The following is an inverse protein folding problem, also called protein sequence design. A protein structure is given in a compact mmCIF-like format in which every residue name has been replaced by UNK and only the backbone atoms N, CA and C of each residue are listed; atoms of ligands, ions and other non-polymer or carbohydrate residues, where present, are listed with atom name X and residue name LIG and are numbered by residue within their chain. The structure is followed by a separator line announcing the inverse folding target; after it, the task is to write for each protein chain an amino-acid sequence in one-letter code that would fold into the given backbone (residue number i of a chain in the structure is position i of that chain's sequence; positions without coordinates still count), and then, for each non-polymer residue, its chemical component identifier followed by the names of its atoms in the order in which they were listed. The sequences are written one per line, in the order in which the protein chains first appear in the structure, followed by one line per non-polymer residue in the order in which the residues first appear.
data_IF_735572590047
#
_entry.id   IF_735572590047
#
_cell.length_a   1.000
_cell.length_b   1.000
_cell.length_c   1.000
_cell.angle_alpha   90.00
_cell.angle_beta   90.00
_cell.angle_gamma   90.00
#
_symmetry.space_group_name_H-M   'P 1'
#
loop_
_entity.id
_entity.type
_entity.pdbx_description
1 polymer ?
#
# COMPACT_ATOMS: atom_id res chain seq x y z
N UNK A 1 -9.69 -24.45 3.45
CA UNK A 1 -10.02 -23.80 2.59
C UNK A 1 -10.12 -25.08 1.11
N UNK A 2 -10.08 -25.23 0.37
CA UNK A 2 -10.31 -26.35 -0.90
C UNK A 2 -9.42 -26.14 -1.84
N UNK A 3 -7.93 -26.57 -1.83
CA UNK A 3 -7.31 -26.07 -3.20
C UNK A 3 -7.78 -27.36 -4.50
N UNK A 4 -8.45 -26.36 -5.56
CA UNK A 4 -8.68 -27.36 -6.76
C UNK A 4 -7.48 -27.91 -7.20
N UNK A 5 -7.46 -29.65 -7.76
CA UNK A 5 -6.26 -30.04 -8.24
C UNK A 5 -6.34 -30.20 -10.00
N UNK A 6 -7.90 -29.79 -10.76
CA UNK A 6 -8.06 -29.45 -12.13
C UNK A 6 -9.17 -28.87 -12.34
N UNK A 7 -8.67 -28.40 -13.46
CA UNK A 7 -10.23 -27.14 -14.57
C UNK A 7 -11.76 -28.14 -14.23
N UNK A 8 -11.55 -29.54 -13.96
CA UNK A 8 -13.39 -29.50 -13.53
C UNK A 8 -13.88 -29.43 -12.61
N UNK A 9 -12.83 -29.86 -11.52
CA UNK A 9 -12.76 -29.06 -9.78
C UNK A 9 -13.11 -27.64 -10.13
N UNK A 10 -13.04 -26.37 -10.33
CA UNK A 10 -12.76 -25.25 -10.83
C UNK A 10 -14.15 -25.23 -11.25
N UNK A 11 -14.52 -25.72 -12.81
CA UNK A 11 -15.83 -25.75 -13.42
C UNK A 11 -17.29 -26.01 -12.54
N UNK A 12 -16.51 -27.11 -11.23
CA UNK A 12 -17.79 -27.66 -10.57
C UNK A 12 -17.86 -27.15 -9.88
N UNK A 13 -17.12 -26.15 -8.79
CA UNK A 13 -17.05 -24.49 -8.13
C UNK A 13 -18.12 -23.66 -8.49
N UNK A 14 -17.96 -23.55 -9.73
CA UNK A 14 -18.63 -22.11 -10.73
C UNK A 14 -20.08 -22.75 -11.19
N UNK A 15 -20.30 -23.77 -11.25
CA UNK A 15 -21.50 -24.50 -11.45
C UNK A 15 -23.19 -23.53 -11.10
N UNK A 16 -23.57 -23.06 -12.11
CA UNK A 16 -24.73 -22.02 -11.69
C UNK A 16 -24.61 -21.16 -10.79
N UNK A 17 -23.12 -20.32 -10.52
CA UNK A 17 -22.72 -19.11 -9.65
C UNK A 17 -22.06 -18.34 -11.36
N UNK A 18 -21.43 -18.97 -11.92
CA UNK A 18 -20.54 -18.31 -13.06
C UNK A 18 -19.97 -18.55 -13.94
N UNK A 19 -20.11 -18.43 -15.13
CA UNK A 19 -19.16 -18.96 -16.63
C UNK A 19 -18.07 -17.78 -17.00
N UNK A 20 -17.17 -17.95 -17.70
CA UNK A 20 -16.06 -18.07 -18.39
C UNK A 20 -15.86 -17.99 -19.53
N UNK A 21 -16.19 -17.63 -20.57
CA UNK A 21 -16.47 -17.68 -22.29
C UNK A 21 -15.86 -16.69 -23.15
N UNK A 22 -15.04 -16.74 -23.86
CA UNK A 22 -14.42 -15.88 -24.63
C UNK A 22 -13.97 -14.53 -24.04
N UNK A 23 -13.24 -14.93 -23.29
CA UNK A 23 -12.46 -14.14 -22.20
C UNK A 23 -13.50 -13.09 -21.18
N UNK A 24 -14.65 -13.46 -21.06
CA UNK A 24 -16.28 -13.12 -20.45
C UNK A 24 -16.16 -13.46 -19.38
N UNK A 25 -16.36 -12.86 -18.29
CA UNK A 25 -16.64 -13.66 -16.77
C UNK A 25 -18.35 -13.43 -16.66
N UNK A 26 -18.93 -13.84 -16.81
CA UNK A 26 -20.85 -13.64 -16.63
C UNK A 26 -20.82 -14.46 -15.11
N UNK A 27 -21.64 -13.58 -14.21
CA UNK A 27 -21.82 -13.69 -13.02
C UNK A 27 -23.76 -13.85 -12.69
N UNK A 28 -24.02 -15.06 -12.67
CA UNK A 28 -25.39 -15.91 -12.18
C UNK A 28 -25.99 -15.45 -11.34
N UNK A 29 -25.23 -15.59 -9.94
CA UNK A 29 -25.43 -15.45 -8.79
C UNK A 29 -24.32 -14.78 -7.98
N UNK A 30 -24.61 -13.82 -7.76
CA UNK A 30 -23.81 -12.69 -6.78
C UNK A 30 -23.56 -13.12 -5.44
N UNK A 31 -25.04 -13.38 -4.33
CA UNK A 31 -24.84 -13.66 -3.37
C UNK A 31 -23.97 -15.02 -3.14
N UNK A 32 -24.20 -16.05 -3.95
CA UNK A 32 -23.66 -17.13 -4.07
C UNK A 32 -21.80 -17.31 -4.40
N UNK A 33 -21.65 -16.57 -5.43
CA UNK A 33 -20.08 -16.09 -6.02
C UNK A 33 -19.40 -15.22 -4.89
N UNK A 34 -20.01 -13.76 -3.92
CA UNK A 34 -19.24 -13.63 -2.71
C UNK A 34 -19.45 -14.19 -1.77
N UNK A 35 -20.07 -15.07 -1.46
CA UNK A 35 -20.52 -15.85 0.10
C UNK A 35 -19.63 -17.59 -0.03
N UNK A 36 -19.50 -17.76 -1.39
CA UNK A 36 -19.09 -19.41 -1.42
C UNK A 36 -17.96 -19.62 -2.38
N UNK A 37 -17.79 -18.68 -3.46
CA UNK A 37 -16.60 -18.84 -4.38
C UNK A 37 -15.40 -17.97 -3.93
N UNK A 38 -15.65 -16.83 -3.58
CA UNK A 38 -14.78 -15.63 -3.51
C UNK A 38 -13.56 -16.78 -2.79
N UNK A 39 -14.07 -17.28 -1.57
CA UNK A 39 -13.10 -17.44 -0.33
C UNK A 39 -12.15 -19.09 -1.30
N UNK A 40 -12.79 -19.50 -2.19
CA UNK A 40 -12.45 -20.32 -2.85
C UNK A 40 -10.95 -20.21 -3.76
N UNK A 41 -11.70 -19.17 -4.34
CA UNK A 41 -10.88 -18.81 -5.82
C UNK A 41 -9.77 -17.87 -4.77
N UNK A 42 -9.76 -16.87 -4.17
CA UNK A 42 -8.76 -16.13 -2.86
C UNK A 42 -7.45 -17.20 -2.67
N UNK A 43 -7.62 -18.73 -1.77
CA UNK A 43 -7.13 -19.91 -1.30
C UNK A 43 -6.10 -20.36 -3.08
N UNK A 44 -7.06 -20.59 -3.85
CA UNK A 44 -6.24 -21.29 -4.87
C UNK A 44 -5.32 -20.12 -5.85
N UNK A 45 -5.56 -18.79 -5.59
CA UNK A 45 -5.07 -17.60 -6.51
C UNK A 45 -3.48 -17.05 -5.34
N UNK A 46 -3.47 -17.93 -4.09
CA UNK A 46 -2.73 -17.37 -2.93
C UNK A 46 -1.70 -18.76 -3.41
N UNK A 47 -2.33 -19.53 -2.84
CA UNK A 47 -1.78 -21.34 -2.81
C UNK A 47 -1.71 -22.32 -3.93
N UNK A 48 -2.67 -22.18 -4.71
CA UNK A 48 -2.42 -23.18 -5.68
C UNK A 48 -0.90 -23.74 -6.24
N UNK A 49 -0.76 -24.82 -6.36
CA UNK A 49 0.75 -25.20 -7.09
C UNK A 49 0.82 -25.39 -8.94
N UNK A 50 -0.27 -25.37 -8.70
CA UNK A 50 -0.77 -25.32 -10.47
C UNK A 50 -1.02 -24.10 -10.56
N UNK A 51 0.18 -23.40 -12.28
CA UNK A 51 0.05 -21.87 -12.15
C UNK A 51 -1.36 -21.47 -13.26
N UNK A 52 -1.59 -22.40 -13.83
CA UNK A 52 -3.54 -22.25 -14.61
C UNK A 52 -4.17 -21.82 -13.74
N UNK A 53 -4.15 -22.62 -12.86
CA UNK A 53 -5.54 -22.39 -11.53
C UNK A 53 -5.10 -21.59 -10.99
N UNK A 54 -4.05 -20.93 -10.68
CA UNK A 54 -3.94 -19.86 -10.23
C UNK A 54 -3.99 -18.74 -10.47
N UNK A 55 -3.74 -18.94 -11.95
CA UNK A 55 -3.48 -17.36 -13.05
C UNK A 55 -5.52 -17.15 -13.16
N UNK A 56 -6.11 -18.60 -13.46
CA UNK A 56 -7.35 -18.63 -13.79
C UNK A 56 -8.17 -17.96 -12.47
N UNK A 57 -8.05 -18.07 -11.29
CA UNK A 57 -8.43 -17.56 -9.92
C UNK A 57 -7.99 -16.28 -9.70
N UNK A 58 -7.05 -15.96 -10.20
CA UNK A 58 -6.84 -14.48 -10.10
C UNK A 58 -7.39 -13.64 -11.02
N UNK A 59 -7.46 -13.86 -12.09
CA UNK A 59 -8.36 -13.60 -13.55
C UNK A 59 -9.74 -13.09 -12.87
N UNK A 60 -10.39 -14.33 -12.52
CA UNK A 60 -11.66 -14.05 -12.43
C UNK A 60 -12.31 -13.75 -11.05
N UNK A 61 -10.95 -13.66 -10.14
CA UNK A 61 -11.39 -12.16 -9.22
C UNK A 61 -11.05 -10.74 -9.54
N UNK A 62 -10.19 -10.69 -10.50
CA UNK A 62 -10.36 -9.12 -11.59
C UNK A 62 -11.18 -8.97 -12.15
N UNK A 63 -11.96 -9.89 -12.65
CA UNK A 63 -13.10 -9.33 -13.65
C UNK A 63 -14.46 -9.44 -13.07
N UNK A 64 -14.30 -9.99 -12.03
CA UNK A 64 -15.58 -9.90 -10.60
C UNK A 64 -15.62 -8.87 -10.05
N UNK A 65 -14.54 -7.89 -9.52
CA UNK A 65 -14.12 -6.76 -9.07
C UNK A 65 -14.77 -5.36 -10.21
N UNK A 66 -14.48 -6.14 -11.19
CA UNK A 66 -14.46 -5.07 -12.67
C UNK A 66 -16.55 -4.86 -12.94
N UNK A 67 -16.54 -6.28 -13.11
CA UNK A 67 -18.61 -6.36 -13.15
C UNK A 67 -19.30 -6.15 -12.06
N UNK A 68 -18.84 -6.01 -10.66
CA UNK A 68 -19.51 -6.12 -9.07
C UNK A 68 -19.45 -4.39 -8.90
N UNK A 69 -18.67 -3.98 -8.87
CA UNK A 69 -18.21 -2.78 -8.48
C UNK A 69 -17.27 -2.24 -7.61
N UNK A 70 -16.44 -2.85 -7.66
CA UNK A 70 -15.40 -2.69 -7.05
C UNK A 70 -13.97 -2.70 -7.74
N UNK A 71 -13.92 -1.79 -8.60
CA UNK A 71 -12.69 -1.77 -9.63
C UNK A 71 -11.32 -1.26 -8.79
N UNK A 72 -10.28 -1.93 -9.17
CA UNK A 72 -9.33 -0.97 -9.01
C UNK A 72 -9.09 0.30 -10.01
N UNK A 73 -8.77 1.43 -8.68
CA UNK A 73 -8.69 2.58 -9.21
C UNK A 73 -7.47 3.06 -8.92
N UNK A 74 -7.23 4.51 -9.38
CA UNK A 74 -6.43 5.41 -8.79
C UNK A 74 -7.03 6.61 -8.02
N UNK A 75 -6.58 7.29 -7.21
CA UNK A 75 -6.57 8.45 -6.42
C UNK A 75 -6.18 9.55 -6.43
N UNK A 76 -5.63 9.72 -8.20
CA UNK A 76 -5.03 10.94 -8.64
C UNK A 76 -5.98 12.08 -8.57
N UNK A 77 -7.04 12.03 -9.59
CA UNK A 77 -7.77 13.40 -9.52
C UNK A 77 -8.66 13.74 -8.09
N UNK A 78 -9.10 12.44 -7.10
CA UNK A 78 -8.86 12.71 -5.70
C UNK A 78 -8.34 13.98 -5.11
N UNK A 79 -6.77 13.69 -4.59
CA UNK A 79 -5.59 14.30 -4.71
C UNK A 79 -5.80 16.10 -5.49
N UNK A 80 -5.48 15.93 -6.93
CA UNK A 80 -5.71 17.29 -8.05
C UNK A 80 -7.05 17.87 -7.21
N UNK A 81 -7.86 17.47 -6.83
CA UNK A 81 -9.03 18.45 -6.11
C UNK A 81 -8.88 18.74 -5.20
N UNK A 82 -8.03 18.31 -4.10
CA UNK A 82 -7.28 18.74 -3.07
C UNK A 82 -6.26 19.99 -3.39
N UNK A 83 -5.86 20.06 -4.15
CA UNK A 83 -4.81 20.68 -4.76
C UNK A 83 -5.39 22.14 -4.94
N UNK A 84 -6.76 21.76 -5.22
CA UNK A 84 -7.78 23.06 -5.35
C UNK A 84 -8.85 23.66 -4.22
N UNK A 85 -8.16 22.73 -3.56
CA UNK A 85 -9.46 23.33 -2.00
C UNK A 85 -11.07 22.55 -2.58
N UNK A 86 -11.10 21.73 -3.41
CA UNK A 86 -12.78 20.92 -3.64
C UNK A 86 -12.96 20.42 -2.37
N UNK A 87 -11.98 19.90 -1.74
CA UNK A 87 -12.63 18.83 0.26
C UNK A 87 -11.60 19.61 1.02
N UNK A 88 -11.76 19.51 1.77
CA UNK A 88 -10.10 19.34 3.33
C UNK A 88 -11.07 18.37 4.24
N UNK A 89 -9.99 18.98 5.89
CA UNK A 89 -10.02 18.28 6.52
C UNK A 89 -10.31 16.99 6.78
N UNK A 90 -10.03 16.23 5.95
CA UNK A 90 -9.73 14.13 5.66
C UNK A 90 -8.24 14.20 5.30
N UNK A 91 -7.90 12.72 6.04
CA UNK A 91 -6.08 12.75 5.89
C UNK A 91 -6.26 10.94 5.79
N UNK A 92 -5.76 10.30 4.18
CA UNK A 92 -6.23 9.36 3.40
C UNK A 92 -5.20 8.31 4.37
N UNK A 93 -5.71 7.42 4.91
CA UNK A 93 -4.95 6.08 5.23
C UNK A 93 -4.44 5.33 4.24
N UNK A 94 -3.14 5.08 4.08
CA UNK A 94 -2.34 3.74 3.46
C UNK A 94 -2.01 2.87 4.50
N UNK A 95 -2.09 1.65 4.17
CA UNK A 95 -2.12 1.01 5.54
C UNK A 95 -1.27 -0.41 4.57
N UNK A 96 -0.29 -0.95 4.83
CA UNK A 96 0.33 -1.76 4.41
C UNK A 96 0.11 -2.46 5.49
N UNK A 97 -0.38 -3.99 4.49
CA UNK A 97 -0.74 -5.45 4.85
C UNK A 97 0.14 -6.00 5.06
N UNK A 98 0.80 -6.84 5.96
CA UNK A 98 1.91 -7.58 5.82
C UNK A 98 1.62 -9.29 6.26
N UNK A 99 0.21 -9.72 7.05
CA UNK A 99 -0.04 -10.79 6.97
C UNK A 99 -1.48 -10.82 7.13
N UNK A 100 -2.51 -12.01 6.87
CA UNK A 100 -3.74 -12.24 6.39
C UNK A 100 -4.16 -10.83 6.08
N UNK A 101 -3.64 -11.47 4.44
CA UNK A 101 -3.84 -9.32 3.96
C UNK A 101 -5.64 -9.58 3.20
N UNK A 102 -5.70 -11.08 2.49
CA UNK A 102 -7.39 -11.00 2.41
C UNK A 102 -8.45 -10.37 3.76
N UNK A 103 -8.00 -11.15 5.51
CA UNK A 103 -8.84 -11.08 6.04
C UNK A 103 -8.27 -9.90 6.75
N UNK A 104 -7.58 -8.99 6.63
CA UNK A 104 -7.28 -7.26 7.34
C UNK A 104 -8.38 -6.60 6.53
N UNK A 105 -7.68 -7.11 4.90
CA UNK A 105 -8.92 -6.21 3.65
C UNK A 105 -9.92 -6.02 3.89
N UNK A 106 -10.87 -7.13 4.51
CA UNK A 106 -12.07 -7.29 4.41
C UNK A 106 -12.50 -6.80 5.50
N UNK A 107 -11.84 -7.11 6.75
CA UNK A 107 -11.95 -5.95 7.79
C UNK A 107 -11.88 -4.51 7.76
N UNK A 108 -10.97 -4.18 7.08
CA UNK A 108 -10.95 -2.22 6.43
C UNK A 108 -12.36 -2.26 5.83
N UNK A 109 -12.79 -3.25 4.15
CA UNK A 109 -13.73 -2.57 3.97
C UNK A 109 -15.14 -2.80 4.36
N UNK A 110 -15.33 -3.17 5.63
CA UNK A 110 -16.31 -3.44 6.51
C UNK A 110 -16.32 -2.16 7.02
N UNK A 111 -15.36 -1.70 8.15
CA UNK A 111 -15.49 -0.38 8.91
C UNK A 111 -15.23 0.88 7.50
N UNK A 112 -15.03 0.96 6.47
CA UNK A 112 -15.20 1.68 5.64
C UNK A 112 -16.44 1.79 5.17
N UNK A 113 -17.25 0.60 4.90
CA UNK A 113 -18.97 1.02 4.44
C UNK A 113 -19.76 1.29 6.04
N UNK A 114 -19.22 0.84 7.15
CA UNK A 114 -19.65 1.08 8.05
C UNK A 114 -20.01 3.01 8.18
N UNK A 115 -18.91 2.99 8.49
CA UNK A 115 -18.33 4.84 8.35
C UNK A 115 -18.78 5.71 7.08
N UNK A 116 -19.34 5.11 5.74
CA UNK A 116 -19.78 5.72 4.79
C UNK A 116 -18.29 6.70 4.23
N UNK A 117 -17.02 5.79 3.85
CA UNK A 117 -15.95 6.05 3.45
C UNK A 117 -15.38 5.46 2.55
N UNK A 118 -14.30 5.50 1.21
CA UNK A 118 -13.84 5.09 0.43
C UNK A 118 -12.18 5.32 0.27
N UNK A 119 -11.76 6.71 0.30
CA UNK A 119 -10.49 6.79 0.41
C UNK A 119 -9.51 6.62 1.45
N UNK A 120 -9.38 5.17 1.10
CA UNK A 120 -7.89 4.49 1.63
C UNK A 120 -7.27 4.00 0.70
N UNK A 121 -5.82 3.55 1.26
CA UNK A 121 -4.93 2.94 0.09
C UNK A 121 -4.21 1.66 1.38
N UNK A 122 -4.61 0.71 -0.08
CA UNK A 122 -4.07 -0.71 0.67
C UNK A 122 -2.82 -1.06 -0.11
N UNK A 123 -1.59 -0.92 0.69
CA UNK A 123 -0.49 -0.89 -0.15
C UNK A 123 0.63 -1.96 0.50
N UNK A 124 1.57 -2.05 -0.13
CA UNK A 124 3.00 -2.66 -0.02
C UNK A 124 3.83 -2.07 -0.82
N UNK A 125 5.16 -2.26 0.09
CA UNK A 125 6.62 -1.88 -0.60
C UNK A 125 7.06 -2.78 -1.19
N UNK A 126 8.65 -2.58 -1.68
CA UNK A 126 8.94 -3.32 -2.76
C UNK A 126 9.90 -4.02 -1.39
N UNK A 127 10.60 -3.68 -0.53
CA UNK A 127 11.02 -5.04 0.59
C UNK A 127 9.66 -5.64 1.34
N UNK A 128 8.88 -4.96 1.48
CA UNK A 128 7.36 -6.12 1.91
C UNK A 128 7.36 -7.09 0.88
N UNK A 129 6.83 -7.12 -0.46
CA UNK A 129 6.78 -7.81 -1.51
C UNK A 129 7.96 -9.34 -1.18
N UNK A 130 9.03 -8.97 -0.61
CA UNK A 130 10.15 -9.99 -1.20
C UNK A 130 10.00 -10.70 0.52
N UNK A 131 10.13 -9.67 1.27
CA UNK A 131 10.29 -10.93 2.74
C UNK A 131 8.50 -11.17 3.49
N UNK A 132 7.55 -10.47 2.61
CA UNK A 132 6.00 -11.63 3.01
C UNK A 132 5.78 -12.32 1.67
N UNK A 133 6.24 -12.47 0.64
CA UNK A 133 6.51 -13.57 -0.56
C UNK A 133 5.20 -12.80 -0.83
N UNK A 134 5.09 -11.88 -0.75
CA UNK A 134 3.46 -11.43 -1.54
C UNK A 134 3.75 -10.49 -2.83
N UNK A 135 4.02 -11.22 -3.93
CA UNK A 135 3.60 -10.20 -5.37
C UNK A 135 2.65 -9.81 -5.64
N UNK A 136 2.81 -8.68 -6.08
CA UNK A 136 1.81 -7.85 -6.86
C UNK A 136 0.61 -8.24 -7.31
N UNK A 137 0.18 -9.42 -8.07
CA UNK A 137 -0.22 -10.09 -8.75
C UNK A 137 -1.40 -11.08 -7.44
N UNK A 138 -0.31 -11.43 -6.45
CA UNK A 138 -1.38 -12.06 -5.22
C UNK A 138 -2.04 -10.85 -4.05
N UNK A 139 -1.52 -10.02 -4.19
CA UNK A 139 -1.77 -8.69 -3.04
C UNK A 139 -2.49 -8.31 -3.54
N UNK A 140 -2.85 -7.95 -5.37
CA UNK A 140 -4.04 -7.49 -5.28
C UNK A 140 -5.42 -8.24 -5.81
N UNK A 141 -5.21 -9.52 -5.84
CA UNK A 141 -6.08 -10.69 -5.99
C UNK A 141 -6.65 -11.06 -4.06
N UNK A 142 -5.88 -10.71 -3.58
CA UNK A 142 -6.63 -10.30 -1.82
C UNK A 142 -7.15 -9.30 -1.98
N UNK A 143 -6.66 -8.08 -2.08
CA UNK A 143 -7.65 -6.81 -1.89
C UNK A 143 -8.79 -6.90 -2.40
N UNK A 144 -9.08 -7.30 -4.53
CA UNK A 144 -10.34 -7.20 -4.90
C UNK A 144 -11.04 -7.97 -4.70
N UNK A 145 -10.28 -9.71 -3.73
CA UNK A 145 -11.26 -10.63 -3.53
C UNK A 145 -12.26 -10.17 -2.14
N UNK A 146 -11.05 -9.49 -1.09
CA UNK A 146 -11.80 -9.44 0.28
C UNK A 146 -12.91 -7.65 -0.12
N UNK A 147 -12.83 -7.10 -1.26
CA UNK A 147 -13.86 -5.94 -1.43
C UNK A 147 -14.78 -6.65 -2.00
N UNK A 148 -14.86 -8.10 -2.95
CA UNK A 148 -16.09 -8.83 -3.55
C UNK A 148 -16.31 -9.54 -2.56
N UNK A 149 -16.07 -9.87 -1.27
CA UNK A 149 -16.55 -11.30 -0.51
C UNK A 149 -17.30 -9.94 0.25
N UNK A 150 -16.79 -8.27 0.84
CA UNK A 150 -17.36 -7.65 1.75
C UNK A 150 -18.52 -6.92 1.15
N UNK A 151 -19.30 -7.18 -0.01
CA UNK A 151 -19.95 -6.51 -1.39
C UNK A 151 -19.70 -4.97 -0.91
N UNK A 152 -18.22 -4.97 -0.96
CA UNK A 152 -18.21 -3.42 -0.99
C UNK A 152 -18.06 -2.47 -2.53
N UNK A 153 -18.66 -1.64 -2.94
CA UNK A 153 -19.07 -0.97 -3.87
C UNK A 153 -18.55 0.45 -4.05
N UNK A 154 -17.39 0.81 -4.87
CA UNK A 154 -16.93 1.91 -4.69
C UNK A 154 -15.24 1.45 -5.27
N UNK A 155 -14.13 2.55 -5.91
CA UNK A 155 -13.10 2.53 -5.84
C UNK A 155 -12.28 1.93 -5.19
N UNK A 156 -11.44 0.88 -5.32
CA UNK A 156 -10.40 -0.28 -4.80
C UNK A 156 -9.16 0.50 -5.12
N UNK A 157 -8.26 1.40 -3.81
CA UNK A 157 -7.03 1.83 -4.34
C UNK A 157 -6.12 0.72 -3.58
N UNK A 158 -5.10 0.63 -4.57
CA UNK A 158 -3.84 -0.35 -4.17
C UNK A 158 -2.96 0.33 -4.36
N UNK A 159 -2.02 0.17 -3.96
CA UNK A 159 -0.57 0.87 -3.65
C UNK A 159 0.34 0.78 -3.70
N UNK A 160 1.36 1.25 -4.46
CA UNK A 160 3.17 0.55 -4.44
C UNK A 160 3.97 1.65 -3.58
N UNK A 161 3.99 0.74 -2.39
CA UNK A 161 4.47 1.87 -1.56
C UNK A 161 5.94 1.83 -1.71
N UNK A 162 7.22 2.98 -1.65
CA UNK A 162 8.58 3.12 -1.21
C UNK A 162 9.05 2.19 -2.98
N UNK A 163 8.37 2.30 -3.86
CA UNK A 163 9.25 1.90 -4.97
C UNK A 163 10.97 2.31 -5.08
N UNK A 164 11.23 1.99 -3.77
CA UNK A 164 13.03 2.93 -3.29
C UNK A 164 13.91 2.77 -4.31
N UNK A 165 14.60 2.95 -4.41
CA UNK A 165 16.09 3.37 -5.38
C UNK A 165 17.22 2.59 -4.46
N UNK A 166 17.60 1.73 -4.90
CA UNK A 166 18.85 1.07 -3.32
C UNK A 166 20.09 2.37 -3.76
N UNK A 167 20.65 3.10 -3.22
CA UNK A 167 21.65 3.69 -3.32
C UNK A 167 23.08 3.25 -3.79
N UNK A 168 23.36 1.99 -3.02
CA UNK A 168 24.28 1.86 -3.12
C UNK A 168 24.46 0.46 -4.79
N UNK A 169 22.97 0.27 -5.29
CA UNK A 169 23.25 -0.55 -6.44
C UNK A 169 23.23 0.34 -7.81
N UNK A 170 22.85 1.53 -7.42
CA UNK A 170 22.42 2.88 -8.04
C UNK A 170 24.36 3.60 -8.60
N UNK A 171 24.67 3.69 -7.67
CA UNK A 171 26.24 3.86 -7.84
C UNK A 171 27.06 3.03 -8.08
N UNK A 172 26.38 1.49 -8.51
CA UNK A 172 27.19 1.05 -8.68
C UNK A 172 26.67 0.87 -10.31
N UNK A 173 25.50 0.62 -10.68
CA UNK A 173 24.96 0.56 -11.75
C UNK A 173 23.83 1.54 -11.99
N UNK A 174 23.51 2.52 -12.29
CA UNK A 174 22.33 3.02 -12.43
C UNK A 174 21.51 2.66 -13.29
N UNK A 175 21.46 2.30 -14.54
CA UNK A 175 20.84 1.79 -15.21
C UNK A 175 19.99 0.14 -15.24
N UNK A 176 21.17 -0.42 -14.60
CA UNK A 176 20.19 -1.56 -14.12
C UNK A 176 19.25 -1.58 -12.77
N UNK A 177 19.93 -0.76 -12.09
CA UNK A 177 18.55 -0.19 -10.89
C UNK A 177 17.70 0.44 -10.83
N UNK A 178 17.56 1.57 -11.93
CA UNK A 178 16.32 2.11 -12.44
C UNK A 178 15.69 1.20 -13.44
N UNK A 179 16.37 -0.13 -14.25
CA UNK A 179 15.33 -0.98 -15.22
C UNK A 179 14.63 -2.03 -14.62
N UNK A 180 15.15 -2.02 -13.14
CA UNK A 180 14.58 -3.23 -12.63
C UNK A 180 13.41 -2.71 -12.08
N UNK A 181 13.41 -0.88 -11.42
CA UNK A 181 12.45 -0.42 -10.66
C UNK A 181 11.22 -0.88 -11.92
N UNK A 182 11.52 0.23 -12.99
CA UNK A 182 10.76 -0.33 -14.28
C UNK A 182 10.07 -1.35 -14.26
N UNK A 183 10.49 -2.72 -14.54
CA UNK A 183 10.35 -3.84 -14.35
C UNK A 183 8.77 -4.28 -13.30
N UNK A 184 9.25 -3.80 -11.93
CA UNK A 184 8.73 -3.78 -10.59
C UNK A 184 7.41 -3.16 -10.91
N UNK A 185 7.35 -1.64 -11.45
CA UNK A 185 6.63 -1.05 -11.82
C UNK A 185 5.47 -1.67 -12.62
N UNK A 186 6.03 -1.97 -14.17
CA UNK A 186 4.66 -2.72 -15.00
C UNK A 186 4.52 -3.80 -14.19
N UNK A 187 4.63 -4.62 -13.74
CA UNK A 187 4.21 -5.57 -12.76
C UNK A 187 3.05 -5.23 -11.79
N UNK A 188 3.22 -4.29 -11.24
CA UNK A 188 2.22 -3.48 -10.38
C UNK A 188 1.93 -3.09 -11.30
N UNK A 189 1.55 -2.33 -12.24
CA UNK A 189 0.84 -1.43 -12.94
C UNK A 189 -0.31 -2.69 -13.71
N UNK A 190 0.32 -3.53 -14.24
CA UNK A 190 -0.64 -5.00 -14.85
C UNK A 190 -1.75 -5.15 -14.15
N UNK A 191 -1.08 -5.52 -12.67
CA UNK A 191 -1.65 -6.09 -11.51
C UNK A 191 -3.24 -5.07 -10.68
N UNK A 192 -2.94 -4.13 -11.25
CA UNK A 192 -4.00 -2.77 -10.56
C UNK A 192 -3.41 -1.92 -9.39
N UNK A 193 -1.88 -1.49 -9.30
CA UNK A 193 -1.93 -1.10 -8.52
C UNK A 193 -1.43 0.31 -9.18
N UNK A 194 -2.55 1.08 -9.44
CA UNK A 194 -2.73 2.40 -9.74
C UNK A 194 -2.59 3.88 -9.10
N UNK A 195 -2.03 3.59 -8.02
CA UNK A 195 -0.79 4.50 -7.02
C UNK A 195 0.33 3.65 -7.13
N UNK A 196 1.11 4.60 -6.80
CA UNK A 196 2.73 4.13 -6.98
C UNK A 196 3.64 5.39 -6.32
N UNK A 197 4.12 5.40 -5.21
CA UNK A 197 4.99 5.86 -4.55
C UNK A 197 6.37 5.66 -4.79
N UNK A 198 6.97 6.60 -5.38
CA UNK A 198 8.70 6.51 -5.92
C UNK A 198 9.76 7.34 -4.96
N UNK A 199 10.50 6.39 -4.17
CA UNK A 199 11.52 6.83 -3.53
C UNK A 199 12.92 6.70 -4.35
N UNK A 200 13.30 8.47 -4.53
CA UNK A 200 14.85 8.03 -5.01
C UNK A 200 15.30 8.55 -4.31
N UNK A 201 14.51 9.52 -2.88
CA UNK A 201 14.99 10.28 -2.02
C UNK A 201 16.89 9.80 -0.95
N UNK A 202 16.74 8.68 -0.92
CA UNK A 202 18.05 7.52 -0.84
C UNK A 202 19.53 8.25 -1.92
N UNK A 203 18.89 8.91 -2.73
CA UNK A 203 20.27 9.43 -3.72
C UNK A 203 20.21 10.84 -3.58
N UNK A 204 19.66 11.49 -2.29
CA UNK A 204 20.07 13.03 -2.68
C UNK A 204 21.13 12.63 -1.34
N UNK A 205 22.24 13.71 -1.85
CA UNK A 205 23.82 13.98 -2.08
C UNK A 205 23.83 15.30 -0.88
N UNK A 206 24.43 15.41 0.45
CA UNK A 206 24.54 16.12 1.08
C UNK A 206 26.20 16.85 1.16
N UNK A 207 26.97 16.36 0.36
CA UNK A 207 28.09 16.45 0.23
C UNK A 207 28.02 18.07 -0.58
N UNK A 208 26.34 18.07 -1.42
CA UNK A 208 26.74 19.55 -2.68
C UNK A 208 26.46 20.65 -2.04
N UNK A 209 27.37 21.71 -2.07
CA UNK A 209 26.90 23.12 -1.59
C UNK A 209 25.81 23.79 -1.65
N UNK A 210 25.04 23.45 -2.89
CA UNK A 210 23.67 23.65 -3.55
C UNK A 210 22.20 22.74 -3.39
N UNK A 211 21.52 22.95 -2.39
CA UNK A 211 20.40 22.24 -2.10
C UNK A 211 19.83 21.37 -3.52
N UNK A 212 19.79 22.26 -4.58
CA UNK A 212 19.07 22.14 -5.75
C UNK A 212 20.18 20.98 -6.44
N UNK A 213 21.60 20.88 -6.32
CA UNK A 213 22.36 20.10 -6.69
C UNK A 213 22.27 18.43 -5.54
N UNK A 214 22.47 18.61 -4.65
CA UNK A 214 21.65 17.50 -3.28
C UNK A 214 20.64 16.94 -4.07
N UNK A 215 19.60 17.64 -4.34
CA UNK A 215 18.34 16.66 -4.57
C UNK A 215 18.38 16.90 -6.38
N UNK A 216 19.83 16.59 -6.83
CA UNK A 216 19.32 16.70 -8.49
C UNK A 216 18.85 15.16 -8.89
N UNK A 217 19.95 14.39 -8.43
CA UNK A 217 19.24 12.52 -8.89
C UNK A 217 18.28 12.02 -8.64
N UNK A 218 17.63 12.79 -7.12
CA UNK A 218 16.59 12.66 -6.36
C UNK A 218 15.10 12.59 -7.42
N UNK A 219 15.34 14.19 -7.94
CA UNK A 219 14.66 14.79 -8.80
C UNK A 219 14.19 14.04 -10.41
N UNK A 220 15.46 13.94 -10.85
CA UNK A 220 15.82 13.63 -12.18
C UNK A 220 15.44 12.20 -12.07
N UNK A 221 15.74 10.90 -11.00
CA UNK A 221 15.13 9.57 -11.10
C UNK A 221 13.77 9.44 -10.95
N UNK A 222 13.17 10.72 -10.42
CA UNK A 222 11.97 10.48 -9.92
C UNK A 222 10.81 10.76 -11.09
N UNK A 223 11.44 12.16 -11.79
CA UNK A 223 11.08 12.55 -13.45
C UNK A 223 10.96 11.39 -14.87
N UNK A 224 12.23 10.76 -14.57
CA UNK A 224 12.19 9.73 -15.42
C UNK A 224 10.94 7.73 -14.76
N UNK A 225 11.47 7.59 -13.59
CA UNK A 225 10.27 6.70 -13.51
C UNK A 225 8.56 7.03 -13.80
N UNK A 226 8.69 8.28 -13.47
CA UNK A 226 7.11 8.77 -13.54
C UNK A 226 6.88 8.67 -14.98
N UNK A 227 7.70 9.25 -15.95
CA UNK A 227 7.45 9.14 -17.13
C UNK A 227 7.14 7.52 -17.64
N UNK A 228 7.95 6.76 -17.30
CA UNK A 228 7.82 5.23 -16.98
C UNK A 228 6.00 4.92 -16.90
N UNK A 229 5.82 5.41 -15.91
CA UNK A 229 4.41 5.03 -15.70
C UNK A 229 3.55 5.73 -16.27
N UNK A 230 3.24 6.79 -16.98
CA UNK A 230 2.68 6.98 -17.99
C UNK A 230 2.59 6.37 -19.03
N UNK A 231 3.88 5.61 -19.49
CA UNK A 231 4.17 4.81 -21.04
C UNK A 231 3.10 3.77 -20.64
N UNK A 232 3.25 3.04 -19.29
CA UNK A 232 2.57 1.77 -19.21
C UNK A 232 1.21 1.33 -18.33
N UNK A 233 0.85 2.99 -17.95
CA UNK A 233 -0.77 3.07 -17.41
C UNK A 233 -1.68 2.74 -18.28
N UNK A 234 -2.79 2.24 -17.75
CA UNK A 234 -3.90 1.62 -18.92
C UNK A 234 -4.60 2.66 -19.24
N UNK A 235 -4.96 2.88 -20.69
CA UNK A 235 -5.99 3.57 -20.99
C UNK A 235 -7.08 3.97 -20.10
N UNK A 236 -7.55 5.42 -20.32
CA UNK A 236 -8.62 5.63 -19.24
C UNK A 236 -7.78 6.15 -16.99
N UNK A 237 -7.22 5.30 -17.26
CA UNK A 237 -6.24 5.52 -15.95
C UNK A 237 -5.08 6.42 -16.22
N UNK A 238 -5.12 7.42 -15.25
CA UNK A 238 -4.15 8.43 -14.92
C UNK A 238 -3.65 8.14 -13.68
N UNK A 239 -2.53 7.13 -13.82
CA UNK A 239 -1.68 6.67 -12.19
C UNK A 239 -1.57 8.07 -11.10
N UNK A 240 -1.87 7.60 -9.94
CA UNK A 240 -1.25 8.68 -9.03
C UNK A 240 0.07 8.56 -8.61
N UNK A 241 0.95 9.52 -8.87
CA UNK A 241 2.48 9.27 -8.29
C UNK A 241 2.75 10.22 -7.37
N UNK A 242 3.46 9.08 -6.45
CA UNK A 242 4.04 10.09 -4.98
C UNK A 242 5.37 10.09 -5.27
N UNK A 243 5.95 11.24 -5.24
CA UNK A 243 7.87 11.55 -4.92
C UNK A 243 7.98 11.60 -3.41
N UNK A 244 9.57 11.62 -2.93
CA UNK A 244 9.71 11.94 -1.78
C UNK A 244 11.03 12.55 -1.67
N UNK A 245 11.15 13.16 -0.48
CA UNK A 245 12.55 14.24 0.18
C UNK A 245 13.27 13.76 1.34
N UNK A 246 12.12 13.04 2.32
CA UNK A 246 12.91 12.86 3.45
C UNK A 246 13.63 11.46 3.92
N UNK A 247 14.14 10.34 3.08
CA UNK A 247 14.71 9.77 3.76
C UNK A 247 16.20 10.06 4.09
N UNK A 248 16.99 10.96 3.59
CA UNK A 248 18.22 11.23 3.62
C UNK A 248 18.07 12.78 4.90
N UNK A 249 18.72 12.12 6.06
CA UNK A 249 18.74 13.30 6.76
C UNK A 249 17.50 13.14 8.20
N UNK A 250 18.67 13.15 9.80
CA UNK A 250 17.74 13.03 10.23
C UNK A 250 16.63 13.87 10.64
N UNK A 251 16.77 15.33 10.31
CA UNK A 251 15.91 16.63 10.09
C UNK A 251 15.31 16.54 9.40
N UNK A 252 13.67 17.02 9.89
CA UNK A 252 12.46 17.68 9.39
C UNK A 252 12.78 18.22 7.77
N UNK A 253 12.49 18.14 6.99
CA UNK A 253 12.46 18.46 5.97
C UNK A 253 11.78 20.22 5.38
N UNK A 254 12.37 20.36 5.12
CA UNK A 254 12.48 22.15 4.51
C UNK A 254 11.73 22.61 3.35
N UNK A 255 11.47 23.40 3.59
CA UNK A 255 10.72 24.44 2.13
C UNK A 255 11.74 24.60 0.97
N UNK A 256 12.82 24.93 1.29
CA UNK A 256 13.92 24.89 0.31
C UNK A 256 14.23 23.49 -0.22
N UNK A 257 14.18 22.36 0.11
CA UNK A 257 14.38 20.78 -0.32
C UNK A 257 13.44 20.82 -1.04
N UNK A 258 12.23 20.90 -0.75
CA UNK A 258 10.71 20.81 -1.03
C UNK A 258 11.06 21.20 -2.60
N UNK A 259 11.10 22.67 -2.78
CA UNK A 259 10.92 23.93 -3.64
C UNK A 259 12.18 23.13 -4.67
N UNK A 260 13.32 22.96 -4.32
CA UNK A 260 14.42 22.06 -5.29
C UNK A 260 14.04 21.09 -6.17
N UNK A 261 13.58 20.17 -4.96
CA UNK A 261 13.05 18.73 -6.09
C UNK A 261 11.63 19.14 -6.84
N UNK A 262 10.53 19.94 -6.65
CA UNK A 262 9.47 20.09 -7.44
C UNK A 262 10.30 20.95 -8.73
N UNK A 263 11.06 22.04 -8.72
CA UNK A 263 11.38 22.39 -9.52
C UNK A 263 11.95 21.99 -10.19
N UNK A 264 13.36 21.30 -9.91
CA UNK A 264 14.00 20.47 -11.06
C UNK A 264 13.12 19.23 -11.75
N UNK A 265 12.66 18.48 -10.43
CA UNK A 265 11.61 17.38 -11.04
C UNK A 265 10.82 18.17 -12.37
N UNK A 266 9.93 19.51 -11.87
CA UNK A 266 9.14 20.06 -13.26
C UNK A 266 9.72 20.08 -14.01
N UNK A 267 10.41 20.98 -14.02
CA UNK A 267 12.01 20.57 -14.89
C UNK A 267 12.39 19.96 -16.21
N UNK A 268 12.56 18.96 -15.35
CA UNK A 268 13.19 17.59 -15.74
C UNK A 268 12.21 16.69 -16.44
N UNK A 269 10.60 16.88 -16.33
CA UNK A 269 9.25 16.26 -16.87
C UNK A 269 9.21 16.95 -17.85
N UNK A 270 9.40 18.38 -18.06
CA UNK A 270 9.16 19.41 -19.06
C UNK A 270 9.74 19.03 -20.29
N UNK A 271 10.99 18.50 -20.52
CA UNK A 271 11.70 18.30 -21.22
C UNK A 271 11.20 17.34 -22.37
N UNK A 272 10.25 16.53 -21.54
CA UNK A 272 9.55 15.01 -22.31
C UNK A 272 7.91 16.04 -23.05
N UNK A 273 7.66 16.86 -23.12
CA UNK A 273 6.54 17.56 -23.82
C UNK A 273 5.64 18.19 -22.44
N UNK A 274 4.69 19.47 -22.67
CA UNK A 274 4.32 20.13 -22.12
C UNK A 274 2.86 19.32 -21.38
N UNK A 275 2.69 17.58 -21.56
CA UNK A 275 1.58 17.19 -21.38
C UNK A 275 1.83 16.08 -20.12
N UNK A 276 2.87 15.83 -19.70
CA UNK A 276 3.40 15.02 -18.94
C UNK A 276 2.53 15.00 -17.59
N UNK A 277 1.39 14.19 -17.14
CA UNK A 277 0.86 14.39 -15.86
C UNK A 277 1.67 14.30 -14.59
N UNK A 278 2.51 14.95 -13.71
CA UNK A 278 3.22 14.79 -13.18
C UNK A 278 2.90 14.52 -11.22
N UNK A 279 3.57 14.18 -10.20
CA UNK A 279 2.77 14.04 -8.84
C UNK A 279 2.28 14.63 -8.45
N UNK A 280 0.99 13.76 -7.59
CA UNK A 280 -0.10 14.14 -7.01
C UNK A 280 -0.07 14.18 -5.43
N UNK A 281 1.19 14.08 -4.67
CA UNK A 281 1.36 14.17 -3.18
C UNK A 281 2.72 14.24 -3.36
N UNK A 282 3.09 14.35 -1.88
CA UNK A 282 5.10 13.92 -1.41
C UNK A 282 4.86 13.49 -0.02
N UNK A 283 6.15 12.53 0.33
CA UNK A 283 6.65 12.39 1.21
C UNK A 283 7.24 13.18 1.51
N UNK A 284 7.76 13.52 2.77
CA UNK A 284 8.26 14.57 3.20
C UNK A 284 8.83 14.17 5.13
N UNK A 285 9.76 14.72 5.54
CA UNK A 285 10.11 13.78 7.45
C UNK A 285 10.14 14.93 7.84
N UNK A 286 9.30 14.79 9.05
CA UNK A 286 8.47 15.56 10.41
C UNK A 286 9.09 14.92 11.80
N UNK A 287 10.30 14.37 11.50
CA UNK A 287 10.87 13.67 13.14
C UNK A 287 10.25 12.83 13.16
N UNK A 288 9.67 12.24 12.13
CA UNK A 288 9.51 10.60 12.54
C UNK A 288 10.29 9.26 12.21
N UNK A 289 9.98 8.22 12.43
CA UNK A 289 10.73 7.18 12.43
C UNK A 289 9.90 5.70 11.74
N UNK A 290 10.05 5.19 10.86
CA UNK A 290 9.26 4.03 10.45
C UNK A 290 9.34 2.90 11.77
N UNK A 291 8.40 2.04 11.79
CA UNK A 291 8.15 1.25 12.90
C UNK A 291 8.76 2.35 14.20
N UNK A 292 8.73 3.22 14.79
CA UNK A 292 9.37 3.56 15.71
C UNK A 292 10.77 3.36 16.40
N UNK A 293 11.21 3.95 17.66
CA UNK A 293 12.10 3.57 18.24
C UNK A 293 11.80 2.60 19.55
N UNK A 294 12.28 1.32 19.82
CA UNK A 294 12.41 0.21 20.61
C UNK A 294 12.92 0.50 21.50
N UNK A 295 12.41 0.80 22.40
CA UNK A 295 13.68 0.47 24.05
C UNK A 295 13.64 -1.03 24.25
N UNK A 296 14.61 -0.89 24.74
CA UNK A 296 14.94 -2.36 25.65
C UNK A 296 14.10 -3.56 26.36
N UNK A 297 13.27 -2.58 26.76
CA UNK A 297 11.84 -3.63 27.32
C UNK A 297 10.60 -3.86 26.52
N UNK A 298 11.24 -3.74 25.05
CA UNK A 298 10.56 -3.99 23.84
C UNK A 298 9.03 -2.49 23.82
N UNK A 299 8.87 -1.83 24.87
CA UNK A 299 8.00 -0.41 24.34
C UNK A 299 8.42 0.17 23.50
N UNK A 300 7.79 1.62 23.02
CA UNK A 300 8.24 2.31 21.83
C UNK A 300 7.94 3.71 22.82
N UNK A 301 9.55 4.08 22.22
CA UNK A 301 9.76 5.20 22.32
C UNK A 301 8.66 6.60 22.11
N UNK A 302 8.12 7.42 23.16
CA UNK A 302 6.88 8.08 22.77
C UNK A 302 8.23 9.27 21.77
N UNK A 303 7.57 9.90 20.27
CA UNK A 303 7.66 10.31 19.40
C UNK A 303 6.97 11.61 19.27
N UNK A 304 7.96 12.73 18.86
CA UNK A 304 7.18 14.12 18.70
C UNK A 304 7.50 14.50 17.32
N UNK A 305 6.13 14.52 16.67
CA UNK A 305 5.62 14.62 15.28
C UNK A 305 6.19 16.29 15.27
N UNK A 306 6.24 16.52 14.43
CA UNK A 306 6.29 18.67 13.60
C UNK A 306 4.97 18.48 12.36
N UNK A 307 3.65 18.86 13.50
CA UNK A 307 2.86 19.14 12.54
C UNK A 307 3.00 20.47 12.07
N UNK A 308 3.45 21.62 12.56
CA UNK A 308 3.47 22.85 11.99
C UNK A 308 4.89 22.71 10.07
N UNK A 309 5.59 21.37 10.62
CA UNK A 309 6.34 21.29 9.46
C UNK A 309 5.60 20.71 8.45
N UNK A 310 4.49 19.91 8.73
CA UNK A 310 3.56 19.12 7.36
C UNK A 310 2.22 20.24 7.44
N UNK A 311 1.97 21.44 8.28
CA UNK A 311 1.17 22.21 7.44
C UNK A 311 1.74 23.64 6.77
N UNK A 312 2.98 23.35 7.14
CA UNK A 312 3.70 24.47 6.31
C UNK A 312 3.85 23.99 4.91
N UNK A 313 4.80 22.54 4.49
CA UNK A 313 5.01 22.03 3.29
C UNK A 313 4.09 22.02 2.77
N UNK A 314 2.80 20.58 3.42
CA UNK A 314 1.49 20.72 2.77
C UNK A 314 0.95 22.31 1.56
N UNK A 315 1.30 23.23 2.89
CA UNK A 315 0.80 24.75 2.26
C UNK A 315 1.28 24.87 0.95
N UNK A 316 2.72 24.69 0.57
CA UNK A 316 3.73 25.48 -0.08
C UNK A 316 3.25 23.91 -1.34
N UNK A 317 3.51 22.76 -1.40
CA UNK A 317 2.62 21.68 -2.16
C UNK A 317 1.88 22.12 -2.75
N UNK A 318 0.53 22.54 -2.19
CA UNK A 318 -0.77 22.78 -2.88
C UNK A 318 -0.71 24.05 -3.72
N UNK A 319 -0.09 25.26 -2.80
CA UNK A 319 -0.50 26.49 -3.49
C UNK A 319 0.41 27.11 -4.39
N UNK A 320 2.10 26.33 -4.37
CA UNK A 320 3.04 26.73 -5.40
C UNK A 320 3.16 25.33 -6.81
N UNK A 321 2.37 24.07 -6.50
CA UNK A 321 3.05 23.43 -7.47
C UNK A 321 1.84 22.92 -7.40
N UNK A 322 0.64 22.66 -7.23
CA UNK A 322 -0.73 22.28 -7.38
C UNK A 322 -0.94 21.06 -7.23
N UNK A 323 0.07 20.50 -6.03
CA UNK A 323 0.31 18.80 -6.08
C UNK A 323 -0.73 18.47 -4.43
N UNK A 324 -1.62 17.39 -4.61
CA UNK A 324 -2.49 17.81 -3.08
C UNK A 324 -2.09 18.14 -1.81
N UNK A 325 -0.81 17.62 -1.49
CA UNK A 325 -0.40 17.67 -0.33
C UNK A 325 0.97 16.92 0.00
N UNK A 326 1.41 16.81 1.29
CA UNK A 326 2.15 16.11 2.13
C UNK A 326 1.55 14.98 2.18
N UNK A 327 2.62 14.17 2.62
CA UNK A 327 2.23 12.30 2.78
C UNK A 327 3.48 12.25 4.42
N UNK A 328 2.44 12.07 5.72
CA UNK A 328 3.42 11.44 6.67
C UNK A 328 3.77 10.00 6.51
N UNK A 329 4.77 9.25 6.32
CA UNK A 329 5.52 7.85 6.79
C UNK A 329 5.84 7.73 8.17
N UNK A 330 5.78 6.77 8.95
CA UNK A 330 6.00 6.27 10.33
C UNK A 330 4.61 6.70 11.11
N UNK A 331 3.79 6.21 10.71
CA UNK A 331 2.88 7.14 11.67
C UNK A 331 1.97 6.01 12.61
N UNK A 332 2.33 5.03 12.70
CA UNK A 332 1.75 3.51 13.41
C UNK A 332 2.02 3.76 15.10
N UNK A 333 3.09 3.99 15.19
CA UNK A 333 3.74 4.59 16.22
C UNK A 333 3.39 5.76 17.50
N UNK A 334 2.59 6.36 17.00
CA UNK A 334 2.32 7.95 17.77
C UNK A 334 1.15 7.74 18.38
N UNK A 335 0.42 7.96 19.25
CA UNK A 335 -0.69 7.44 20.05
C UNK A 335 -1.76 8.19 19.40
N UNK A 336 -2.85 7.75 19.65
CA UNK A 336 -3.75 7.75 19.10
C UNK A 336 -4.38 9.25 18.75
N UNK A 337 -4.18 9.95 20.05
CA UNK A 337 -4.89 11.90 20.57
C UNK A 337 -3.94 12.29 19.20
N UNK A 338 -3.09 11.60 18.40
CA UNK A 338 -2.31 12.80 17.45
C UNK A 338 -2.79 12.67 16.34
N UNK A 339 -3.67 11.37 16.07
CA UNK A 339 -4.16 11.28 14.41
C UNK A 339 -5.33 12.69 14.04
N UNK A 340 -5.88 12.97 14.63
CA UNK A 340 -6.93 13.91 14.47
C UNK A 340 -6.25 15.15 14.16
N UNK A 341 -5.02 15.53 14.37
CA UNK A 341 -4.12 16.77 14.21
C UNK A 341 -3.88 16.83 12.40
N UNK A 342 -3.39 15.60 11.89
CA UNK A 342 -3.58 15.01 10.36
C UNK A 342 -4.59 16.04 9.30
N UNK A 343 -6.03 15.53 9.66
CA UNK A 343 -6.83 16.59 9.23
C UNK A 343 -6.84 18.13 9.50
N UNK A 344 -6.71 18.26 10.36
CA UNK A 344 -6.90 19.57 10.76
C UNK A 344 -5.52 20.43 10.38
N UNK A 345 -4.51 20.12 10.11
CA UNK A 345 -3.26 20.28 9.05
C UNK A 345 -3.26 20.23 7.89
N UNK A 346 -4.29 19.29 7.28
CA UNK A 346 -4.11 19.67 5.99
C UNK A 346 -3.01 18.48 5.49
N UNK A 347 -2.92 17.73 6.24
CA UNK A 347 -2.29 16.20 5.79
C UNK A 347 -2.61 15.73 4.81
N UNK A 348 -2.57 15.35 3.50
CA UNK A 348 -3.05 14.84 2.20
C UNK A 348 -3.36 12.69 2.65
N UNK A 349 -2.30 12.47 3.35
CA UNK A 349 -2.42 11.08 3.58
C UNK A 349 -1.61 10.44 4.66
N UNK A 350 -1.23 9.51 5.04
CA UNK A 350 -0.31 9.36 6.26
C UNK A 350 -0.22 7.02 5.88
N UNK A 351 1.04 6.83 5.85
CA UNK A 351 1.13 5.94 5.92
C UNK A 351 1.02 4.71 7.57
N UNK A 352 0.80 3.56 6.95
CA UNK A 352 0.34 2.78 8.45
C UNK A 352 0.64 1.59 8.11
N UNK A 353 1.75 0.72 8.93
CA UNK A 353 1.78 -0.76 9.14
C UNK A 353 2.32 -1.41 10.55
N UNK A 354 3.62 -0.91 10.92
CA UNK A 354 3.68 -1.44 12.05
C UNK A 354 3.12 -2.06 13.28
N UNK A 355 2.47 -1.09 13.44
CA UNK A 355 1.21 -1.42 14.20
C UNK A 355 0.33 -2.48 14.42
N UNK A 356 -0.50 -2.76 13.23
CA UNK A 356 -1.75 -3.58 12.76
C UNK A 356 -0.59 -5.14 12.85
N UNK A 357 0.78 -5.22 12.24
CA UNK A 357 1.01 -6.56 11.82
C UNK A 357 1.69 -7.17 13.68
N UNK A 358 1.70 -5.87 14.61
CA UNK A 358 1.67 -6.00 16.35
C UNK A 358 0.63 -6.54 16.82
N UNK A 359 -0.22 -5.77 16.57
CA UNK A 359 -1.55 -6.36 16.95
C UNK A 359 -1.87 -7.93 16.64
N UNK A 360 -1.72 -8.75 15.20
CA UNK A 360 -1.90 -9.66 15.08
C UNK A 360 -0.80 -10.45 16.00
N UNK A 361 0.16 -10.43 16.24
CA UNK A 361 1.20 -10.85 17.11
C UNK A 361 1.14 -10.97 18.52
N UNK A 362 0.83 -9.97 18.99
CA UNK A 362 0.75 -9.70 20.42
C UNK A 362 -1.00 -9.96 21.01
N UNK A 363 -1.82 -10.49 20.04
CA UNK A 363 -3.35 -11.06 20.21
C UNK A 363 -2.45 -12.42 20.90
N UNK A 364 -3.76 -12.42 21.85
CA UNK A 364 -3.91 -13.53 22.74
C UNK A 364 -4.44 -14.90 22.41
N UNK A 365 -5.26 -14.44 20.95
CA UNK A 365 -5.70 -15.09 20.21
C UNK A 365 -4.78 -16.12 19.20
N UNK A 366 -3.85 -15.28 18.78
CA UNK A 366 -2.65 -15.97 17.77
C UNK A 366 -1.57 -16.94 18.81
N UNK A 367 -1.66 -18.47 18.29
CA UNK A 367 -1.40 -19.65 18.70
C UNK A 367 0.11 -19.42 19.20
N UNK A 368 0.49 -19.10 20.39
CA UNK A 368 1.49 -19.31 20.87
C UNK A 368 2.95 -20.25 20.80
N UNK A 369 2.26 -21.53 20.38
CA UNK A 369 3.34 -22.77 19.24
C UNK A 369 4.36 -22.26 18.35
N UNK A 370 2.61 -21.30 17.69
CA UNK A 370 2.99 -20.73 15.98
C UNK A 370 4.30 -19.69 16.17
N UNK A 371 3.70 -18.49 17.17
CA UNK A 371 5.14 -17.33 17.51
C UNK A 371 6.14 -17.61 17.57
N UNK A 372 5.95 -18.80 18.70
CA UNK A 372 7.39 -19.29 19.44
C UNK A 372 8.76 -20.27 17.95
N UNK A 373 7.64 -21.24 16.95
CA UNK A 373 8.39 -21.67 15.79
C UNK A 373 8.82 -20.76 14.95
N UNK A 374 7.77 -19.55 14.91
CA UNK A 374 8.62 -17.87 14.12
C UNK A 374 9.43 -17.65 14.73
N UNK A 375 9.70 -17.33 16.04
CA UNK A 375 11.11 -16.89 17.09
C UNK A 375 11.85 -17.86 16.67
N UNK A 376 11.92 -19.00 16.85
CA UNK A 376 13.41 -20.03 16.45
C UNK A 376 13.73 -19.71 15.50
N UNK A 377 12.79 -19.93 14.21
CA UNK A 377 12.98 -19.58 12.69
C UNK A 377 14.02 -18.26 12.61
N UNK A 378 13.40 -17.17 13.19
CA UNK A 378 14.28 -15.85 13.17
C UNK A 378 15.50 -15.70 13.63
N UNK A 379 15.71 -16.05 14.76
CA UNK A 379 16.96 -16.29 15.86
C UNK A 379 17.88 -16.91 14.56
N UNK A 380 17.55 -18.03 13.94
CA UNK A 380 18.54 -19.06 13.12
C UNK A 380 18.53 -18.24 11.53
N UNK A 381 17.79 -17.22 10.98
CA UNK A 381 17.60 -16.87 9.50
C UNK A 381 17.84 -15.38 9.83
N UNK A 382 17.67 -14.42 10.81
CA UNK A 382 18.14 -13.66 10.70
C UNK A 382 19.03 -13.12 11.69
N UNK A 383 20.04 -13.65 12.25
CA UNK A 383 21.29 -14.10 12.92
C UNK A 383 22.52 -12.50 13.07
N UNK A 384 22.61 -12.27 11.11
CA UNK A 384 23.02 -11.50 11.05
C UNK A 384 22.71 -9.89 10.89
N UNK A 385 21.26 -9.85 11.12
CA UNK A 385 20.61 -8.29 11.67
C UNK A 385 20.88 -8.07 12.87
N UNK A 386 21.15 -8.94 14.19
CA UNK A 386 21.31 -8.81 15.49
C UNK A 386 22.37 -7.77 15.94
N UNK A 387 22.02 -6.80 16.25
CA UNK A 387 23.47 -5.32 16.93
C UNK A 387 23.50 -6.46 18.23
N UNK A 388 24.61 -5.86 18.45
CA UNK A 388 25.44 -6.39 19.70
C UNK A 388 24.92 -5.42 21.25
N UNK A 389 23.88 -4.27 20.80
CA UNK A 389 23.00 -3.55 22.15
C UNK A 389 21.70 -3.55 21.76
N UNK A 390 21.16 -5.13 20.96
CA UNK A 390 19.68 -5.28 21.05
C UNK A 390 19.73 -6.41 22.01
N UNK A 391 18.33 -6.10 22.87
CA UNK A 391 17.75 -7.01 24.01
C UNK A 391 16.90 -7.74 22.75
N UNK A 392 16.49 -9.45 23.16
CA UNK A 392 15.93 -10.20 22.44
C UNK A 392 14.66 -9.39 22.09
N UNK A 393 13.92 -8.48 22.55
CA UNK A 393 12.62 -7.74 22.49
C UNK A 393 12.84 -7.28 21.34
N UNK A 394 14.34 -6.01 21.64
CA UNK A 394 14.27 -5.47 20.15
C UNK A 394 14.87 -6.68 19.34
N UNK A 395 15.37 -7.16 19.03
CA UNK A 395 15.54 -8.19 17.27
C UNK A 395 14.24 -9.04 17.23
N UNK A 396 13.46 -9.62 18.23
CA UNK A 396 12.11 -9.93 17.39
C UNK A 396 11.24 -8.62 16.88
N UNK A 397 11.23 -7.80 17.70
CA UNK A 397 10.45 -6.53 17.20
C UNK A 397 10.73 -6.37 15.58
N UNK A 398 11.98 -6.03 15.22
CA UNK A 398 12.52 -5.58 14.23
C UNK A 398 12.51 -6.38 13.45
N UNK A 399 12.67 -7.63 13.62
CA UNK A 399 12.97 -8.83 12.86
C UNK A 399 11.78 -9.52 12.49
N UNK A 400 10.50 -9.71 12.89
CA UNK A 400 9.11 -10.52 12.96
C UNK A 400 8.88 -10.14 11.78
N UNK A 401 8.37 -9.55 11.55
CA UNK A 401 7.76 -8.90 9.97
C UNK A 401 8.42 -10.06 8.62
N UNK A 402 9.85 -10.62 8.96
CA UNK A 402 10.40 -11.53 7.94
C UNK A 402 9.74 -12.78 8.35
N UNK A 403 9.19 -13.17 9.29
CA UNK A 403 8.30 -14.27 9.59
C UNK A 403 7.02 -15.04 8.91
N UNK A 404 6.49 -13.62 8.00
CA UNK A 404 5.12 -13.70 7.35
C UNK A 404 5.15 -13.85 6.28
N UNK A 405 6.48 -14.52 5.41
CA UNK A 405 6.70 -15.04 3.96
C UNK A 405 6.83 -16.76 4.41
N UNK A 406 7.89 -16.92 4.83
CA UNK A 406 7.97 -18.41 5.27
C UNK A 406 6.76 -19.40 6.14
N UNK A 407 6.11 -18.65 6.98
CA UNK A 407 4.72 -19.09 7.90
C UNK A 407 3.71 -18.73 7.23
N UNK A 408 3.52 -18.25 6.25
CA UNK A 408 2.11 -17.42 5.29
C UNK A 408 1.06 -18.43 5.00
N UNK A 409 1.24 -19.75 4.77
CA UNK A 409 0.14 -20.86 4.95
C UNK A 409 0.27 -21.22 6.23
N UNK A 410 0.96 -21.76 7.27
CA UNK A 410 0.26 -21.54 8.39
C UNK A 410 -0.57 -20.54 8.99
N UNK A 411 -0.42 -19.47 8.97
CA UNK A 411 -1.02 -18.19 9.47
C UNK A 411 -2.36 -17.85 8.64
N UNK A 412 -2.80 -18.64 7.23
CA UNK A 412 -3.88 -18.41 6.45
C UNK A 412 -4.60 -19.27 7.24
N UNK A 413 -4.00 -20.98 7.79
CA UNK A 413 -4.61 -21.92 7.98
C UNK A 413 -5.09 -21.62 9.08
N UNK A 414 -4.80 -20.60 10.01
CA UNK A 414 -5.58 -20.06 11.39
C UNK A 414 -6.70 -20.86 11.41
N UNK A 415 -7.54 -21.41 12.18
CA UNK A 415 -9.29 -21.67 12.39
C UNK A 415 -9.89 -20.40 12.28
N UNK A 416 -11.45 -20.64 11.95
CA UNK A 416 -12.44 -18.90 12.06
C UNK A 416 -12.31 -18.66 13.09
N UNK A 417 -12.61 -19.70 14.29
CA UNK A 417 -12.48 -18.87 15.54
C UNK A 417 -11.05 -17.88 15.84
N UNK A 418 -10.30 -18.25 15.67
CA UNK A 418 -8.97 -17.45 15.85
C UNK A 418 -8.81 -16.39 14.96
N UNK A 419 -8.80 -16.60 13.32
CA UNK A 419 -8.93 -15.27 12.40
C UNK A 419 -9.98 -14.07 13.03
N UNK A 420 -11.49 -14.78 13.44
CA UNK A 420 -12.33 -13.88 13.91
C UNK A 420 -12.09 -13.02 15.10
N UNK A 421 -11.27 -13.72 16.21
CA UNK A 421 -10.75 -12.55 17.26
C UNK A 421 -9.68 -11.38 16.68
N UNK A 422 -8.79 -11.71 15.81
CA UNK A 422 -7.55 -10.78 15.67
C UNK A 422 -8.21 -10.21 14.60
N UNK A 423 -9.57 -10.44 14.05
CA UNK A 423 -9.80 -9.34 13.03
C UNK A 423 -10.72 -8.29 13.95
N UNK A 424 -11.28 -8.90 14.84
CA UNK A 424 -12.63 -7.94 15.91
C UNK A 424 -11.20 -6.74 16.61
N UNK A 425 -10.35 -7.65 17.26
CA UNK A 425 -9.47 -6.78 17.61
C UNK A 425 -8.53 -5.37 16.27
N UNK A 426 -8.51 -5.89 15.42
CA UNK A 426 -7.92 -4.83 14.42
C UNK A 426 -8.98 -3.82 13.73
N UNK A 427 -10.59 -4.55 13.92
CA UNK A 427 -11.95 -3.49 13.82
C UNK A 427 -11.61 -2.66 14.98
N UNK A 428 -11.27 -2.82 15.94
CA UNK A 428 -11.81 -1.71 16.94
C UNK A 428 -10.64 -0.77 16.89
N UNK A 429 -9.50 -1.14 16.25
CA UNK A 429 -8.24 -0.25 16.08
C UNK A 429 -8.68 0.88 15.03
N UNK A 430 -9.13 0.09 13.32
CA UNK A 430 -9.51 1.01 12.21
C UNK A 430 -10.46 1.84 12.49
N UNK A 431 -12.01 1.84 13.51
CA UNK A 431 -12.82 2.42 13.22
C UNK A 431 -12.39 3.61 13.76
N UNK A 432 -12.32 3.75 15.34
CA UNK A 432 -11.78 4.94 15.83
C UNK A 432 -10.63 5.90 14.69
N UNK A 433 -9.83 5.56 14.34
CA UNK A 433 -8.70 5.67 13.95
C UNK A 433 -9.02 6.80 12.21
N UNK A 434 -10.16 6.05 11.65
CA UNK A 434 -10.66 6.35 9.94
C UNK A 434 -11.46 7.33 10.56
N UNK A 435 -12.32 7.29 11.68
CA UNK A 435 -13.05 8.80 12.31
C UNK A 435 -12.28 10.20 12.75
N UNK A 436 -10.82 9.45 13.55
CA UNK A 436 -10.25 10.61 13.82
C UNK A 436 -9.22 11.64 12.51
N UNK A 437 -9.25 10.95 11.34
CA UNK A 437 -8.67 11.03 9.66
C UNK A 437 -9.44 12.18 9.08
N UNK A 438 -11.13 11.61 9.62
CA UNK A 438 -11.96 12.84 9.07
C UNK A 438 -12.83 12.01 8.31
N UNK A 439 -12.33 10.39 7.96
CA UNK A 439 -12.84 10.34 6.87
C UNK A 439 -14.56 9.80 6.55
N UNK A 440 -15.53 9.81 7.95
CA UNK A 440 -16.70 9.46 8.10
C UNK A 440 -17.45 10.35 7.16
N UNK A 441 -18.41 9.45 6.47
CA UNK A 441 -19.13 10.46 5.54
C UNK A 441 -18.43 11.41 3.84
N UNK A 442 -17.12 10.60 4.25
CA UNK A 442 -16.36 11.12 2.92
C UNK A 442 -16.53 10.81 1.69
N UNK A 443 -17.23 9.47 1.70
CA UNK A 443 -17.39 8.85 0.28
C UNK A 443 -17.69 9.37 -0.42
N UNK A 444 -18.84 10.68 -0.54
CA UNK A 444 -19.65 11.51 -1.72
C UNK A 444 -18.38 12.56 -2.10
N UNK A 445 -16.84 12.60 -1.78
CA UNK A 445 -15.93 13.42 -2.21
C UNK A 445 -15.46 12.69 -3.13
N UNK A 446 -15.03 11.35 -2.56
CA UNK A 446 -14.23 9.98 -4.10
C UNK A 446 -14.78 10.40 -5.07
N UNK A 447 -16.91 9.36 -4.55
CA UNK A 447 -17.18 9.52 -5.61
C UNK A 447 -17.63 10.56 -6.57
N UNK A 448 -17.24 11.67 -6.14
CA UNK A 448 -17.63 13.18 -7.46
C UNK A 448 -15.87 12.58 -8.08
N UNK A 449 -14.93 12.90 -7.16
CA UNK A 449 -13.59 12.73 -8.01
C UNK A 449 -12.89 11.47 -8.99
N UNK A 450 -13.85 10.65 -7.86
CA UNK A 450 -13.03 9.27 -8.78
C UNK A 450 -13.86 8.21 -9.38
N UNK A 451 -13.37 8.66 -10.67
CA UNK A 451 -14.33 7.92 -11.90
C UNK A 451 -13.43 6.58 -12.27
N UNK A 452 -13.83 5.20 -11.77
CA UNK A 452 -12.35 3.69 -12.27
C UNK A 452 -12.96 3.90 -13.96
N UNK A 453 -12.26 3.70 -14.46
CA UNK A 453 -12.11 3.11 -16.14
C UNK A 453 -12.30 1.61 -15.50
N UNK A 454 -13.06 0.80 -16.56
CA UNK A 454 -13.14 -0.67 -16.34
C UNK A 454 -12.21 -0.72 -17.51
N UNK A 455 -10.99 -1.58 -16.75
CA UNK A 455 -9.71 -2.56 -17.46
C UNK A 455 -10.22 -3.88 -17.12
N UNK A 456 -10.50 -4.65 -18.64
CA UNK A 456 -10.14 -6.06 -18.52
C UNK A 456 -9.03 -6.87 -19.09
N UNK A 457 -9.12 -8.15 -18.73
CA UNK A 457 -7.75 -8.87 -18.97
C UNK A 457 -8.23 -9.89 -19.31
N UNK A 458 -7.50 -10.63 -20.92
CA UNK A 458 -7.45 -11.57 -21.33
C UNK A 458 -7.55 -12.95 -20.34
N UNK A 459 -8.54 -13.82 -20.90
CA UNK A 459 -8.43 -14.94 -20.07
C UNK A 459 -7.16 -15.70 -20.13
N UNK A 460 -6.43 -16.07 -19.02
CA UNK A 460 -4.79 -17.13 -19.16
C UNK A 460 -4.89 -18.27 -19.87
N UNK A 461 -4.23 -18.50 -20.59
CA UNK A 461 -4.35 -20.03 -21.45
C UNK A 461 -4.50 -21.30 -20.84
#
# INVERSE_FOLDING_TARGET
MKTWNSLDALNSACANICSAADATLTIQDEKRFRGELVDQLIWNAVFNEDEQLKNLSRWMIWEASQNLGSPAASIHDFYIARAKDQWKDCTVPAINIRTLTYDTARTIFSVLKKIDASACLLEIAKTEVSYTVQRPAEYASCILAAALRENYKGPVFIQGDHFQVNAKNFAADPEKEIAGLKKLIAEAVETGFYNIDIDASTLVDLSKDHIHEQQRANFETTAELTKYIRKVEPKGVTISVGGEIGEVGTKNSTVEELTAFMEGYNGTLALCGSECVGISKISVQSGTTHGGVVLPDGSIAKVKIDFDTLERLGTVTRKQFGVGGVVQHGASTLPDSAFDNFPKRQTVEIHLATAYQNMVYDSKAFPKELRNKIYQWLEKNCADERKADWSPEQFYYKTRKKGFGPFKQEIWSLDEKTKNALMAELAEAFEPLFRSLGLAGSRKNTEKWVKPAAVRKPRPA
#
